data_IF_487171112544
#
_entry.id   IF_487171112544
#
_cell.length_a   1.000
_cell.length_b   1.000
_cell.length_c   1.000
_cell.angle_alpha   90.00
_cell.angle_beta   90.00
_cell.angle_gamma   90.00
#
_symmetry.space_group_name_H-M   'P 1'
#
loop_
_entity.id
_entity.type
_entity.pdbx_description
1 polymer ?
#
# COMPACT_ATOMS: atom_id res chain seq x y z
N UNK A 1 68.97 10.59 -28.19
CA UNK A 1 67.86 10.09 -28.62
C UNK A 1 66.79 10.44 -28.42
N UNK A 2 65.71 11.72 -29.14
CA UNK A 2 64.44 12.40 -28.56
C UNK A 2 63.46 10.97 -29.56
N UNK A 3 62.29 10.52 -27.63
CA UNK A 3 61.17 9.66 -28.57
C UNK A 3 60.35 11.10 -29.03
N UNK A 4 59.81 10.24 -30.46
CA UNK A 4 58.74 11.57 -31.09
C UNK A 4 57.36 11.75 -30.05
N UNK A 5 56.19 12.81 -29.46
CA UNK A 5 55.49 12.94 -29.23
C UNK A 5 54.02 12.47 -30.67
N UNK A 6 53.44 11.95 -29.85
CA UNK A 6 52.23 11.80 -30.77
C UNK A 6 51.05 12.89 -31.23
N UNK A 7 50.73 13.08 -32.47
CA UNK A 7 50.10 14.54 -32.92
C UNK A 7 48.70 14.09 -31.87
N UNK A 8 48.43 15.52 -31.48
CA UNK A 8 46.91 15.79 -31.15
C UNK A 8 46.05 14.70 -31.46
N UNK A 9 45.52 14.44 -30.44
CA UNK A 9 44.26 13.40 -30.31
C UNK A 9 42.75 14.31 -30.49
N UNK A 10 42.03 14.75 -31.46
CA UNK A 10 41.33 15.83 -31.33
C UNK A 10 40.05 16.03 -30.66
N UNK A 11 39.80 14.94 -29.94
CA UNK A 11 39.06 14.23 -29.04
C UNK A 11 38.78 14.21 -27.31
N UNK A 12 40.45 14.74 -27.67
CA UNK A 12 40.63 15.30 -26.04
C UNK A 12 40.10 16.36 -25.15
N UNK A 13 39.10 17.57 -25.87
CA UNK A 13 38.75 18.59 -25.68
C UNK A 13 37.32 18.59 -25.84
N UNK A 14 36.74 18.13 -24.87
CA UNK A 14 35.90 18.33 -24.64
C UNK A 14 35.76 17.75 -23.20
N UNK A 15 35.35 18.97 -22.28
CA UNK A 15 35.49 18.93 -21.03
C UNK A 15 33.78 18.82 -20.70
N UNK A 16 33.52 17.77 -20.26
CA UNK A 16 32.02 17.39 -20.21
C UNK A 16 31.66 18.98 -19.09
N UNK A 17 30.61 20.22 -19.98
CA UNK A 17 30.30 20.86 -19.55
C UNK A 17 29.73 20.45 -18.51
N UNK A 18 29.80 21.89 -17.26
CA UNK A 18 29.16 21.52 -16.00
C UNK A 18 27.81 21.61 -16.48
N UNK A 19 27.33 19.97 -16.41
CA UNK A 19 25.93 20.13 -16.49
C UNK A 19 25.17 20.95 -15.39
N UNK A 20 25.05 22.19 -15.22
CA UNK A 20 23.97 22.27 -14.09
C UNK A 20 23.18 21.57 -14.24
N UNK A 21 23.59 20.87 -13.38
CA UNK A 21 21.80 20.17 -12.09
C UNK A 21 21.11 21.31 -11.94
N UNK A 22 20.36 21.20 -12.68
CA UNK A 22 19.32 22.36 -12.34
C UNK A 22 18.77 21.58 -10.98
N UNK A 23 19.03 22.29 -10.01
CA UNK A 23 18.35 21.71 -8.70
C UNK A 23 17.29 21.37 -9.13
N UNK A 24 17.34 19.85 -8.65
CA UNK A 24 15.64 19.23 -8.82
C UNK A 24 15.39 19.60 -7.69
N UNK A 25 14.25 20.57 -8.38
CA UNK A 25 13.11 20.96 -7.22
C UNK A 25 12.46 20.28 -6.28
N UNK A 26 12.67 20.26 -5.15
CA UNK A 26 12.21 18.88 -4.40
C UNK A 26 10.98 18.73 -4.83
N UNK A 27 10.67 17.76 -5.91
CA UNK A 27 9.87 16.97 -6.31
C UNK A 27 8.46 17.30 -5.56
N UNK A 28 7.60 18.25 -5.18
CA UNK A 28 6.92 18.31 -4.46
C UNK A 28 6.79 17.67 -2.82
N UNK A 29 7.69 18.14 -1.98
CA UNK A 29 7.88 17.60 -0.34
C UNK A 29 6.96 17.68 -0.01
N UNK A 30 5.61 18.69 -0.32
CA UNK A 30 4.24 18.53 -0.03
C UNK A 30 3.96 17.39 -0.04
N UNK A 31 3.74 16.54 -1.12
CA UNK A 31 3.17 15.26 -1.52
C UNK A 31 3.48 14.06 -0.83
N UNK A 32 4.73 14.25 0.02
CA UNK A 32 5.50 13.24 0.70
C UNK A 32 4.89 13.42 1.75
N UNK A 33 5.00 12.27 2.64
CA UNK A 33 4.45 12.20 4.25
C UNK A 33 5.96 12.13 4.47
N UNK A 34 6.20 12.86 5.72
CA UNK A 34 6.87 13.34 6.80
C UNK A 34 7.61 11.87 6.94
N UNK A 35 9.19 11.28 7.38
CA UNK A 35 9.54 10.41 8.42
C UNK A 35 9.02 10.04 8.95
N UNK A 36 8.84 9.23 9.75
CA UNK A 36 8.02 8.68 11.22
C UNK A 36 8.87 7.53 11.55
N UNK A 37 9.02 7.33 12.85
CA UNK A 37 9.79 5.88 13.50
C UNK A 37 8.72 4.66 13.78
N UNK A 38 7.59 5.12 13.87
CA UNK A 38 6.57 4.76 14.02
C UNK A 38 5.45 5.39 13.80
N UNK A 39 3.90 4.37 13.69
CA UNK A 39 2.83 5.07 13.29
C UNK A 39 1.83 5.39 14.91
N UNK A 40 1.71 6.29 14.70
CA UNK A 40 0.32 6.73 15.61
C UNK A 40 -1.23 7.06 15.05
N UNK A 41 -2.19 6.65 15.95
CA UNK A 41 -3.48 6.66 15.80
C UNK A 41 -4.26 7.02 17.21
N UNK A 42 -3.56 8.33 17.08
CA UNK A 42 -4.55 8.97 18.63
C UNK A 42 -6.24 9.00 18.77
N UNK A 43 -6.59 8.65 17.41
CA UNK A 43 -8.06 8.64 17.50
C UNK A 43 -8.75 7.64 16.73
N UNK A 44 -8.94 6.64 17.20
CA UNK A 44 -9.72 5.59 16.36
C UNK A 44 -10.88 5.36 15.77
N UNK A 45 -11.53 5.38 14.89
CA UNK A 45 -12.81 5.55 14.50
C UNK A 45 -13.83 5.01 15.08
N UNK A 46 -15.14 4.29 15.54
CA UNK A 46 -15.79 3.78 15.63
C UNK A 46 -15.54 2.57 14.96
N UNK A 47 -15.21 1.12 15.29
CA UNK A 47 -15.41 0.05 14.78
C UNK A 47 -14.17 -0.59 14.36
N UNK A 48 -13.38 0.69 14.58
CA UNK A 48 -12.08 0.16 14.04
C UNK A 48 -11.26 -0.54 15.43
N UNK A 49 -10.10 -1.15 15.11
CA UNK A 49 -9.25 -2.03 16.10
C UNK A 49 -8.03 -1.46 15.55
N UNK A 50 -7.55 -0.93 16.65
CA UNK A 50 -5.79 -0.12 16.62
C UNK A 50 -4.97 -1.08 17.21
N UNK A 51 -5.13 -2.07 17.82
CA UNK A 51 -3.81 -3.51 18.64
C UNK A 51 -2.93 -3.82 17.43
N UNK A 52 -2.49 -3.09 15.82
CA UNK A 52 -1.79 -3.64 14.89
C UNK A 52 -1.18 -2.82 14.29
N UNK A 53 -1.48 -1.22 14.64
CA UNK A 53 -0.63 -0.20 13.87
C UNK A 53 -0.26 0.67 14.38
N UNK A 54 -1.11 1.12 16.30
CA UNK A 54 0.31 2.36 16.90
C UNK A 54 1.35 1.55 17.37
N UNK A 55 2.55 2.12 17.70
CA UNK A 55 3.50 1.85 17.89
C UNK A 55 4.26 0.79 16.93
N UNK A 56 4.10 0.84 15.57
CA UNK A 56 4.91 0.17 14.30
C UNK A 56 5.26 0.53 13.69
N UNK A 57 6.55 0.32 13.05
CA UNK A 57 7.28 0.90 11.78
C UNK A 57 6.29 0.54 10.60
N UNK A 58 6.99 1.08 9.41
CA UNK A 58 6.70 1.01 8.13
C UNK A 58 7.53 -0.07 7.72
N UNK A 59 7.37 -0.82 6.81
CA UNK A 59 8.35 -2.36 6.41
C UNK A 59 8.24 -1.97 4.52
N UNK A 60 9.25 -2.06 4.47
CA UNK A 60 9.54 -2.23 2.78
C UNK A 60 9.16 -3.67 2.54
N UNK A 61 9.46 -4.02 1.07
CA UNK A 61 9.10 -5.48 0.74
C UNK A 61 10.37 -6.45 1.19
N UNK A 62 11.67 -5.36 1.41
CA UNK A 62 12.96 -6.02 1.49
C UNK A 62 13.18 -6.59 2.48
N UNK A 63 11.92 -5.92 3.82
CA UNK A 63 11.96 -6.37 5.07
C UNK A 63 11.14 -7.64 5.43
N UNK A 64 10.39 -8.19 4.43
CA UNK A 64 9.36 -9.29 4.59
C UNK A 64 9.98 -10.46 4.38
N UNK A 65 9.59 -11.57 4.34
CA UNK A 65 10.02 -12.92 4.18
C UNK A 65 9.92 -13.91 2.75
N UNK A 66 8.70 -13.75 2.93
CA UNK A 66 8.32 -14.31 1.17
C UNK A 66 8.52 -14.18 -0.06
N UNK A 67 8.52 -14.81 -1.50
CA UNK A 67 9.02 -13.87 -2.56
C UNK A 67 8.49 -12.90 -2.87
N UNK A 68 9.01 -12.01 -3.73
CA UNK A 68 9.21 -10.80 -3.74
C UNK A 68 7.85 -10.72 -4.91
N UNK A 69 6.75 -10.20 -5.06
CA UNK A 69 5.91 -10.20 -6.21
C UNK A 69 5.78 -8.27 -6.58
N UNK A 70 5.75 -8.17 -7.59
CA UNK A 70 4.91 -7.09 -8.51
C UNK A 70 3.65 -7.32 -9.47
N UNK A 71 2.86 -7.05 -8.42
CA UNK A 71 0.96 -7.15 -9.54
C UNK A 71 0.52 -5.84 -9.85
N UNK A 72 0.21 -5.56 -11.16
CA UNK A 72 -0.28 -4.52 -11.58
C UNK A 72 -1.72 -4.73 -12.32
N UNK A 73 -2.70 -4.17 -11.72
CA UNK A 73 -3.93 -4.30 -11.96
C UNK A 73 -4.30 -3.21 -12.99
N UNK A 74 -5.23 -3.09 -14.37
CA UNK A 74 -5.45 -1.77 -15.08
C UNK A 74 -7.06 -2.14 -15.22
N UNK A 75 -7.60 -1.12 -15.46
CA UNK A 75 -8.87 -0.92 -16.05
C UNK A 75 -8.64 0.30 -17.25
N UNK A 76 -9.20 0.43 -18.79
CA UNK A 76 -9.21 1.38 -19.39
C UNK A 76 -10.35 1.80 -19.21
N UNK A 77 -10.87 3.21 -19.07
CA UNK A 77 -12.15 3.69 -18.80
C UNK A 77 -12.56 4.05 -20.42
N UNK A 78 -12.29 3.47 -21.10
CA UNK A 78 -12.96 3.76 -22.43
C UNK A 78 -14.93 4.08 -22.85
N UNK A 79 -14.94 5.23 -23.37
CA UNK A 79 -16.12 5.93 -23.31
C UNK A 79 -16.65 6.64 -22.00
N UNK A 80 -15.64 6.85 -20.99
CA UNK A 80 -15.28 7.87 -19.98
C UNK A 80 -14.95 9.24 -20.43
N UNK A 81 -15.25 10.39 -20.53
CA UNK A 81 -14.62 12.09 -20.12
C UNK A 81 -14.02 12.28 -18.95
N UNK A 82 -13.75 10.94 -18.06
CA UNK A 82 -13.05 11.67 -16.94
C UNK A 82 -11.56 11.71 -17.41
N UNK A 83 -10.67 12.98 -16.78
CA UNK A 83 -9.44 12.88 -16.61
C UNK A 83 -8.69 11.98 -15.49
N UNK A 84 -7.32 11.43 -15.96
CA UNK A 84 -6.52 10.90 -15.09
C UNK A 84 -6.97 11.99 -13.28
N UNK A 85 -7.01 13.09 -13.31
CA UNK A 85 -6.97 13.79 -12.01
C UNK A 85 -8.07 13.62 -11.68
N UNK A 86 -9.67 13.26 -12.29
CA UNK A 86 -11.21 12.89 -12.39
C UNK A 86 -10.87 11.80 -11.38
N UNK A 87 -10.10 11.30 -11.97
CA UNK A 87 -10.29 9.86 -11.35
C UNK A 87 -9.60 9.44 -10.21
N UNK A 88 -8.21 10.29 -9.65
CA UNK A 88 -7.91 9.94 -8.82
C UNK A 88 -8.33 10.81 -7.64
N UNK A 89 -9.07 11.53 -7.84
CA UNK A 89 -9.96 12.91 -6.75
C UNK A 89 -11.18 11.59 -6.37
N UNK A 90 -11.88 11.50 -7.42
CA UNK A 90 -12.71 10.14 -7.52
C UNK A 90 -12.72 8.95 -5.81
N UNK A 91 -11.48 8.71 -7.17
CA UNK A 91 -11.07 7.55 -5.79
C UNK A 91 -10.14 7.52 -4.64
N UNK A 92 -10.03 8.24 -4.22
CA UNK A 92 -9.57 9.29 -2.93
C UNK A 92 -10.65 9.59 -1.97
N UNK A 93 -11.40 10.12 -2.59
CA UNK A 93 -12.66 10.67 -1.88
C UNK A 93 -13.89 9.54 -1.35
N UNK A 94 -13.54 8.59 -2.47
CA UNK A 94 -14.62 7.20 -2.12
C UNK A 94 -14.10 6.14 -2.11
N UNK A 95 -12.92 5.78 -1.34
CA UNK A 95 -12.20 4.92 -1.62
C UNK A 95 -12.60 3.68 -0.71
N UNK A 96 -13.46 3.56 0.17
CA UNK A 96 -13.63 2.73 0.87
C UNK A 96 -14.80 1.90 0.39
N UNK A 97 -15.28 2.74 -0.80
CA UNK A 97 -17.07 2.54 -1.43
C UNK A 97 -16.54 1.46 -2.47
N UNK A 98 -15.24 1.56 -2.84
CA UNK A 98 -14.72 0.15 -4.45
C UNK A 98 -14.86 -0.87 -3.40
N UNK A 99 -14.37 -1.21 -2.26
CA UNK A 99 -14.22 -2.26 -1.59
C UNK A 99 -15.01 -3.20 -1.51
N UNK A 100 -14.23 -4.37 -1.74
CA UNK A 100 -15.58 -5.60 -1.78
C UNK A 100 -16.26 -5.73 -0.80
N UNK A 101 -17.29 -5.96 -0.51
CA UNK A 101 -18.06 -6.13 0.81
C UNK A 101 -17.13 -6.65 2.07
N UNK A 102 -17.33 -6.46 3.09
CA UNK A 102 -16.98 -7.10 4.79
C UNK A 102 -15.42 -6.22 4.82
N UNK A 103 -14.61 -5.71 3.69
CA UNK A 103 -13.53 -5.11 4.24
C UNK A 103 -13.91 -3.52 4.46
N UNK A 104 -13.23 -2.99 6.06
CA UNK A 104 -13.37 -1.81 6.09
C UNK A 104 -12.45 -0.84 5.87
N UNK A 105 -12.21 -0.08 5.38
CA UNK A 105 -11.38 1.38 5.87
C UNK A 105 -11.53 2.38 6.32
N UNK A 106 -10.78 2.24 7.21
CA UNK A 106 -11.55 3.92 8.37
C UNK A 106 -9.88 5.04 8.39
N UNK A 107 -9.89 5.46 7.20
CA UNK A 107 -9.29 7.12 7.13
C UNK A 107 -9.29 8.13 8.11
N UNK A 108 -8.46 8.79 7.66
CA UNK A 108 -8.55 10.39 8.33
C UNK A 108 -10.17 11.16 8.19
N UNK A 109 -10.66 12.27 8.63
CA UNK A 109 -11.24 12.99 8.47
C UNK A 109 -11.33 13.75 6.97
N UNK A 110 -9.67 14.07 6.89
CA UNK A 110 -9.13 14.57 5.67
C UNK A 110 -9.02 14.20 4.29
N UNK A 111 -9.38 12.92 4.28
CA UNK A 111 -9.58 12.10 2.80
C UNK A 111 -8.05 10.84 3.15
N UNK A 112 -7.11 10.99 1.83
CA UNK A 112 -6.11 9.92 1.96
C UNK A 112 -4.96 11.77 1.50
N UNK A 113 -4.60 11.79 2.63
CA UNK A 113 -3.33 13.05 2.96
C UNK A 113 -1.74 11.87 2.86
N UNK A 114 -0.60 12.98 2.43
CA UNK A 114 0.61 12.26 3.02
C UNK A 114 0.83 12.06 4.57
N UNK A 115 0.87 11.25 5.18
CA UNK A 115 1.06 11.10 6.63
C UNK A 115 0.28 10.85 7.52
N UNK A 116 -1.18 10.00 6.98
CA UNK A 116 -2.33 10.18 7.66
C UNK A 116 -2.22 8.52 7.39
N UNK A 117 -2.57 8.00 8.67
CA UNK A 117 -2.51 6.24 9.02
C UNK A 117 -4.24 6.07 8.64
N UNK A 118 -4.39 5.00 7.81
CA UNK A 118 -5.75 4.58 8.00
C UNK A 118 -5.72 2.71 8.56
N UNK A 119 -7.11 2.83 9.37
CA UNK A 119 -7.24 1.88 10.29
C UNK A 119 -7.92 0.79 8.70
N UNK A 120 -7.67 -0.70 8.98
CA UNK A 120 -7.89 -1.60 8.05
C UNK A 120 -9.25 -2.56 8.93
N UNK A 121 -9.83 -3.27 8.83
CA UNK A 121 -10.72 -4.52 9.24
C UNK A 121 -10.67 -5.37 8.29
N UNK A 122 -9.78 -6.35 7.63
CA UNK A 122 -10.02 -7.16 6.27
C UNK A 122 -10.70 -8.41 6.63
N UNK A 123 -11.68 -8.93 5.70
CA UNK A 123 -12.65 -10.02 5.87
C UNK A 123 -11.41 -11.37 5.75
N UNK A 124 -11.15 -11.76 6.69
CA UNK A 124 -10.20 -13.49 6.87
C UNK A 124 -10.97 -14.51 6.79
N UNK A 125 -10.87 -16.23 5.89
CA UNK A 125 -11.11 -17.04 6.03
C UNK A 125 -11.80 -17.75 7.67
N UNK A 126 -12.84 -18.11 7.63
CA UNK A 126 -13.79 -18.60 9.05
C UNK A 126 -14.17 -17.51 9.53
N UNK A 127 -14.81 -16.54 8.70
CA UNK A 127 -15.23 -15.14 9.43
C UNK A 127 -14.62 -14.56 10.30
N UNK A 128 -13.48 -14.76 10.57
CA UNK A 128 -11.95 -14.05 10.98
C UNK A 128 -11.64 -12.78 10.50
N UNK A 129 -11.53 -11.72 11.41
CA UNK A 129 -10.92 -10.44 11.25
C UNK A 129 -9.61 -10.14 10.98
N UNK A 130 -8.94 -9.93 9.89
CA UNK A 130 -7.74 -8.74 10.37
C UNK A 130 -7.52 -7.44 10.52
N UNK A 131 -7.39 -7.33 11.51
CA UNK A 131 -7.18 -5.69 12.09
C UNK A 131 -5.74 -5.18 11.95
N UNK A 132 -5.31 -4.22 11.28
CA UNK A 132 -4.15 -4.09 10.58
C UNK A 132 -4.45 -2.35 10.18
N UNK A 133 -3.63 -1.66 9.20
CA UNK A 133 -3.54 -0.76 8.98
C UNK A 133 -2.53 0.33 7.80
N UNK A 134 -2.63 1.21 7.33
CA UNK A 134 -1.85 1.18 6.21
C UNK A 134 -1.44 3.19 6.60
N UNK A 135 -0.07 3.32 5.53
CA UNK A 135 0.46 5.04 6.01
C UNK A 135 0.18 5.58 4.32
N UNK A 136 -0.49 6.47 4.69
CA UNK A 136 -0.25 7.29 2.72
C UNK A 136 1.30 8.03 3.23
N UNK A 137 1.90 7.12 2.11
CA UNK A 137 3.51 7.81 2.34
C UNK A 137 3.50 8.89 1.27
N UNK A 138 2.41 8.70 -0.30
CA UNK A 138 2.63 9.50 -1.10
C UNK A 138 1.32 10.11 -1.35
N UNK A 139 0.73 11.12 -2.00
CA UNK A 139 -0.21 11.56 -2.35
C UNK A 139 -0.70 12.89 -3.10
N UNK A 140 -0.78 12.60 -4.46
CA UNK A 140 -0.80 14.14 -5.16
C UNK A 140 -2.47 13.84 -6.48
N UNK A 141 -2.22 14.90 -7.45
CA UNK A 141 -3.65 14.54 -7.98
C UNK A 141 -3.81 13.72 -9.41
N UNK A 142 -2.44 13.27 -9.44
CA UNK A 142 -2.27 11.92 -10.04
C UNK A 142 -1.52 10.37 -9.87
N UNK A 143 -1.46 10.12 -8.81
CA UNK A 143 -1.49 9.29 -7.60
C UNK A 143 -1.62 9.28 -6.01
N UNK A 144 -1.31 8.23 -5.52
CA UNK A 144 -1.29 8.02 -3.95
C UNK A 144 -1.01 6.40 -3.62
N UNK A 145 0.08 6.40 -2.40
CA UNK A 145 0.92 5.58 -2.50
C UNK A 145 0.51 4.66 -1.16
N UNK A 146 0.29 3.92 -0.14
CA UNK A 146 0.22 3.07 0.59
C UNK A 146 1.27 2.52 0.95
N UNK A 147 2.03 2.54 2.33
CA UNK A 147 2.71 1.28 3.05
C UNK A 147 2.59 0.95 4.16
N UNK A 148 2.50 -0.41 4.62
CA UNK A 148 2.19 -1.44 5.11
C UNK A 148 3.20 -1.27 6.19
N UNK A 149 2.26 -1.40 7.73
CA UNK A 149 3.14 -1.74 8.97
C UNK A 149 3.41 -2.89 9.46
N UNK A 150 4.32 -2.75 10.45
CA UNK A 150 5.21 -4.30 10.70
C UNK A 150 4.12 -5.33 11.44
N UNK A 151 4.01 -6.49 10.89
CA UNK A 151 2.77 -7.46 11.09
C UNK A 151 1.74 -8.06 10.30
N UNK A 152 1.02 -6.51 9.46
CA UNK A 152 0.48 -6.58 8.01
C UNK A 152 0.83 -8.11 7.28
N UNK A 153 -0.09 -8.25 6.75
CA UNK A 153 0.00 -9.35 5.97
C UNK A 153 1.20 -9.49 5.58
N UNK A 154 1.50 -7.96 3.95
CA UNK A 154 2.29 -7.59 3.28
C UNK A 154 3.36 -6.76 4.06
N UNK A 155 4.50 -6.81 3.43
CA UNK A 155 5.79 -5.85 3.98
C UNK A 155 5.85 -5.06 2.01
N UNK A 156 5.55 -4.14 2.17
CA UNK A 156 5.93 -2.98 0.82
C UNK A 156 4.64 -2.43 0.74
N UNK A 157 4.17 -1.63 -0.51
CA UNK A 157 3.93 -0.97 -0.86
C UNK A 157 2.49 -1.13 -1.49
N UNK A 158 1.82 0.08 -2.06
CA UNK A 158 0.73 -0.34 -3.56
C UNK A 158 0.40 1.34 -3.66
N UNK A 159 0.60 1.62 -5.11
CA UNK A 159 0.37 2.57 -5.89
C UNK A 159 -1.05 2.76 -6.34
N UNK A 160 -1.77 3.51 -6.51
CA UNK A 160 -2.75 4.08 -7.01
C UNK A 160 -2.32 5.18 -7.90
N UNK A 161 -2.74 5.06 -9.52
CA UNK A 161 -2.38 6.24 -10.17
C UNK A 161 -3.37 5.88 -11.43
N UNK A 162 -3.92 6.92 -12.14
CA UNK A 162 -3.90 7.16 -13.38
C UNK A 162 -3.92 7.79 -14.27
N UNK A 163 -3.65 7.92 -15.42
CA UNK A 163 -2.71 8.15 -16.63
C UNK A 163 -3.36 8.08 -18.16
N UNK A 164 -3.21 8.96 -18.96
CA UNK A 164 -4.05 8.05 -20.39
C UNK A 164 -2.99 7.83 -21.49
N UNK A 165 -3.02 6.48 -22.25
CA UNK A 165 -2.80 5.37 -22.62
C UNK A 165 -3.81 5.61 -24.27
N UNK A 166 -3.19 6.01 -25.44
CA UNK A 166 -3.86 5.72 -26.39
C UNK A 166 -5.39 6.48 -26.66
N UNK A 167 -5.08 7.99 -26.01
CA UNK A 167 -6.30 8.25 -25.68
C UNK A 167 -7.27 7.85 -25.29
N UNK A 168 -6.93 6.72 -24.07
CA UNK A 168 -8.13 6.64 -23.28
C UNK A 168 -7.19 6.26 -21.40
N UNK A 169 -7.80 7.40 -20.64
CA UNK A 169 -7.86 7.37 -19.29
C UNK A 169 -7.98 5.88 -18.55
N UNK A 170 -6.98 5.39 -18.06
CA UNK A 170 -6.28 4.14 -17.48
C UNK A 170 -6.15 4.17 -15.64
N UNK A 171 -7.13 3.52 -14.85
CA UNK A 171 -6.76 3.33 -14.14
C UNK A 171 -6.12 2.15 -13.63
N UNK A 172 -5.12 2.41 -12.45
CA UNK A 172 -3.99 1.30 -12.27
C UNK A 172 -4.09 1.48 -10.49
N UNK A 173 -3.67 -0.15 -10.12
CA UNK A 173 -3.14 -0.21 -8.66
C UNK A 173 -2.28 -1.09 -9.04
N UNK A 174 -0.96 -0.72 -8.46
CA UNK A 174 0.10 -1.37 -8.57
C UNK A 174 0.88 -2.01 -7.34
N UNK A 175 1.38 -3.12 -6.94
CA UNK A 175 2.04 -3.62 -5.41
C UNK A 175 3.32 -4.28 -5.61
N UNK A 176 3.78 -3.86 -4.98
CA UNK A 176 5.50 -4.19 -4.60
C UNK A 176 5.17 -4.89 -2.91
N UNK A 177 5.63 -6.48 -3.06
CA UNK A 177 5.26 -7.11 -1.72
C UNK A 177 5.72 -8.07 -1.88
N UNK A 178 6.07 -8.58 -0.46
CA UNK A 178 6.17 -10.00 0.13
C UNK A 178 5.18 -10.31 1.23
N UNK A 179 4.91 -11.70 1.37
CA UNK A 179 4.38 -12.05 2.72
C UNK A 179 5.37 -11.42 3.66
N UNK A 180 5.00 -11.02 4.72
CA UNK A 180 5.46 -10.55 5.36
C UNK A 180 6.47 -11.42 6.70
N UNK A 181 5.79 -12.99 6.65
CA UNK A 181 6.32 -13.68 7.95
C UNK A 181 6.25 -15.25 7.39
N UNK A 182 6.47 -16.75 7.29
CA UNK A 182 6.47 -17.76 6.77
C UNK A 182 4.97 -18.05 7.01
N UNK A 183 4.12 -18.03 7.86
CA UNK A 183 2.58 -18.23 8.08
C UNK A 183 1.76 -17.27 6.76
N UNK A 184 1.88 -15.93 6.76
CA UNK A 184 1.46 -15.45 5.69
C UNK A 184 1.89 -16.29 4.32
N UNK A 185 3.07 -16.43 4.19
CA UNK A 185 3.78 -17.17 2.44
C UNK A 185 2.93 -18.21 2.94
N UNK A 186 2.63 -19.37 3.41
CA UNK A 186 2.01 -20.16 3.41
C UNK A 186 0.59 -19.98 3.26
N UNK A 187 -0.07 -19.12 3.63
CA UNK A 187 -1.50 -18.20 3.53
C UNK A 187 -1.74 -18.09 2.34
N UNK A 188 -0.71 -17.17 1.36
CA UNK A 188 -0.76 -17.13 -0.33
C UNK A 188 -0.23 -17.92 -0.68
N UNK A 189 0.26 -19.01 -0.71
CA UNK A 189 0.47 -20.25 -1.57
C UNK A 189 -0.80 -21.08 -1.27
N UNK A 190 -1.38 -21.36 -0.41
CA UNK A 190 -2.98 -21.61 0.09
C UNK A 190 -4.03 -21.03 -0.56
N UNK A 191 -3.82 -20.21 -1.81
CA UNK A 191 -4.93 -18.92 -2.23
C UNK A 191 -5.51 -17.68 -2.03
N UNK A 192 -4.29 -17.19 -1.01
CA UNK A 192 -4.56 -16.14 -0.92
C UNK A 192 -3.77 -14.70 -2.11
N UNK A 193 -3.09 -15.55 -2.54
CA UNK A 193 -3.01 -14.51 -4.09
C UNK A 193 -3.93 -14.48 -4.88
N UNK A 194 -5.06 -15.31 -5.24
CA UNK A 194 -6.29 -15.13 -5.76
C UNK A 194 -7.02 -14.65 -5.00
N UNK A 195 -7.15 -14.27 -3.95
CA UNK A 195 -7.81 -13.88 -3.00
C UNK A 195 -7.70 -12.55 -3.11
N UNK A 196 -6.44 -12.05 -2.96
CA UNK A 196 -5.56 -10.80 -2.65
C UNK A 196 -5.84 -10.21 -4.47
N UNK A 197 -5.85 -11.00 -5.54
CA UNK A 197 -6.40 -10.81 -7.29
C UNK A 197 -7.94 -10.10 -7.02
N UNK A 198 -8.59 -11.12 -6.87
CA UNK A 198 -10.01 -11.31 -6.69
C UNK A 198 -10.45 -9.20 -5.79
N UNK A 199 -9.77 -9.46 -4.80
CA UNK A 199 -9.61 -7.83 -3.70
C UNK A 199 -9.51 -6.85 -4.88
N UNK A 200 -8.37 -6.63 -5.71
CA UNK A 200 -8.25 -5.48 -6.59
C UNK A 200 -9.39 -5.62 -8.13
N UNK A 201 -9.44 -7.05 -8.48
CA UNK A 201 -10.76 -7.17 -9.84
C UNK A 201 -11.60 -5.76 -9.24
N UNK A 202 -12.08 -6.18 -7.87
CA UNK A 202 -13.31 -6.45 -7.30
C UNK A 202 -13.33 -4.63 -7.48
N UNK A 203 -12.15 -4.14 -7.05
CA UNK A 203 -12.15 -2.69 -6.65
C UNK A 203 -11.51 -1.83 -8.07
N UNK A 204 -11.33 -2.38 -8.61
CA UNK A 204 -11.04 -1.34 -9.96
C UNK A 204 -12.76 -1.62 -10.89
N UNK A 205 -13.12 -2.91 -10.87
CA UNK A 205 -14.87 -3.10 -11.36
C UNK A 205 -15.63 -2.02 -11.01
N UNK A 206 -15.46 -1.92 -9.53
CA UNK A 206 -16.59 -0.93 -9.32
C UNK A 206 -16.16 0.41 -8.99
N UNK A 207 -14.41 0.67 -9.35
CA UNK A 207 -14.33 2.32 -9.91
C UNK A 207 -15.01 1.95 -11.12
N UNK A 208 -14.42 1.56 -12.24
CA UNK A 208 -14.60 1.86 -13.70
C UNK A 208 -16.37 1.88 -13.37
N UNK A 209 -17.28 1.16 -12.99
CA UNK A 209 -18.70 1.11 -12.95
C UNK A 209 -18.85 2.52 -12.36
N UNK A 210 -18.20 3.08 -11.40
CA UNK A 210 -18.97 4.75 -10.84
C UNK A 210 -18.76 5.70 -11.88
N UNK A 211 -17.40 5.73 -12.81
CA UNK A 211 -17.41 6.20 -14.18
C UNK A 211 -18.39 5.71 -15.15
N UNK A 212 -19.78 4.97 -15.32
CA UNK A 212 -20.31 4.15 -15.96
C UNK A 212 -19.51 3.26 -17.37
N UNK A 213 -18.42 2.94 -16.78
CA UNK A 213 -17.44 2.20 -18.06
C UNK A 213 -17.68 0.31 -17.30
N UNK A 214 -17.93 -0.35 -18.26
CA UNK A 214 -17.80 -1.64 -18.26
C UNK A 214 -17.12 -2.74 -18.72
N UNK A 215 -15.71 -2.40 -17.95
CA UNK A 215 -14.43 -3.03 -18.98
C UNK A 215 -13.80 -3.96 -17.85
N UNK A 216 -12.76 -5.05 -17.95
CA UNK A 216 -12.48 -6.06 -17.66
C UNK A 216 -11.15 -5.29 -17.32
N UNK A 217 -10.54 -5.69 -16.18
CA UNK A 217 -9.58 -6.12 -15.04
C UNK A 217 -8.22 -6.30 -15.83
N UNK A 218 -7.25 -6.06 -16.74
CA UNK A 218 -6.00 -6.32 -16.79
C UNK A 218 -4.96 -7.03 -15.80
N UNK A 219 -4.78 -7.88 -15.52
CA UNK A 219 -3.33 -8.23 -14.71
C UNK A 219 -2.13 -8.75 -15.24
N UNK A 220 -1.36 -8.34 -14.65
CA UNK A 220 0.05 -8.63 -14.97
C UNK A 220 0.53 -9.20 -13.76
N UNK A 221 1.04 -10.32 -13.42
CA UNK A 221 1.98 -10.69 -12.29
C UNK A 221 3.44 -11.09 -12.71
N UNK A 222 4.42 -10.47 -11.88
CA UNK A 222 5.80 -10.92 -11.82
C UNK A 222 6.55 -10.86 -10.66
N UNK A 223 7.22 -12.21 -10.32
CA UNK A 223 7.81 -12.68 -9.56
C UNK A 223 9.42 -12.49 -9.45
N UNK A 224 9.81 -10.83 -8.49
CA UNK A 224 10.81 -9.93 -8.67
C UNK A 224 12.09 -10.50 -7.97
N UNK A 225 11.67 -11.87 -6.92
CA UNK A 225 12.56 -12.44 -6.32
C UNK A 225 12.05 -13.71 -6.01
N UNK A 226 12.64 -15.10 -6.31
CA UNK A 226 12.08 -16.18 -5.81
C UNK A 226 12.57 -16.39 -4.40
N UNK A 227 13.61 -15.96 -3.77
CA UNK A 227 13.96 -16.34 -2.69
C UNK A 227 13.44 -15.55 -1.66
N UNK A 228 13.40 -17.07 -0.69
CA UNK A 228 12.59 -16.39 0.87
C UNK A 228 13.49 -15.76 1.59
N UNK A 229 13.11 -14.94 2.33
CA UNK A 229 14.65 -14.15 3.46
C UNK A 229 14.23 -15.10 4.77
N UNK A 230 14.87 -16.14 5.07
CA UNK A 230 15.15 -16.87 6.19
C UNK A 230 15.45 -15.91 7.58
N UNK A 231 16.07 -15.07 7.21
CA UNK A 231 16.53 -13.87 8.35
C UNK A 231 15.38 -13.12 8.95
N UNK A 232 14.35 -13.07 8.39
CA UNK A 232 12.80 -12.28 8.34
C UNK A 232 11.78 -13.75 8.98
N UNK A 233 12.13 -14.80 9.22
CA UNK A 233 11.46 -15.64 9.96
C UNK A 233 10.59 -15.04 10.73
N UNK A 234 11.57 -14.40 11.96
CA UNK A 234 10.99 -14.11 12.84
C UNK A 234 9.98 -13.03 13.47
N UNK A 235 9.75 -12.06 11.65
CA UNK A 235 8.21 -11.62 11.63
C UNK A 235 6.91 -11.99 12.27
N UNK A 236 6.86 -13.40 12.39
CA UNK A 236 6.12 -14.27 12.50
C UNK A 236 5.29 -13.44 14.14
N UNK A 237 6.75 -12.77 14.80
CA UNK A 237 6.03 -12.41 16.54
C UNK A 237 5.42 -11.03 15.98
N UNK A 238 5.28 -10.26 15.35
CA UNK A 238 4.38 -9.33 14.66
C UNK A 238 3.12 -9.76 14.26
N UNK A 239 2.70 -10.85 13.78
CA UNK A 239 1.45 -11.27 12.61
C UNK A 239 0.88 -11.06 13.11
N UNK A 240 -0.54 -9.86 12.96
CA UNK A 240 -1.36 -9.06 12.96
C UNK A 240 -2.60 -9.65 12.83
N UNK A 241 -2.79 -11.29 11.89
CA UNK A 241 -4.04 -11.88 12.44
C UNK A 241 -4.05 -12.71 13.38
N UNK A 242 -2.50 -12.98 13.85
CA UNK A 242 -2.71 -14.08 14.95
C UNK A 242 -3.33 -12.93 16.79
N UNK A 243 -2.55 -12.01 16.36
CA UNK A 243 -2.60 -10.57 17.36
C UNK A 243 -4.42 -10.37 16.92
N UNK A 244 -4.91 -10.20 16.15
CA UNK A 244 -6.32 -10.15 16.06
C UNK A 244 -6.97 -11.40 16.48
N UNK A 245 -6.84 -12.58 16.29
CA UNK A 245 -7.24 -13.64 16.78
C UNK A 245 -7.37 -13.63 18.16
N UNK A 246 -6.54 -13.09 18.81
CA UNK A 246 -6.45 -13.64 19.97
C UNK A 246 -7.32 -12.32 20.99
N UNK A 247 -6.96 -11.35 20.57
CA UNK A 247 -8.03 -9.88 20.77
C UNK A 247 -9.36 -10.54 20.44
N UNK A 248 -9.81 -10.71 19.54
CA UNK A 248 -11.35 -11.50 19.17
C UNK A 248 -12.00 -12.19 20.15
N UNK A 249 -10.87 -13.84 20.50
CA UNK A 249 -11.25 -14.15 21.84
C UNK A 249 -11.20 -13.79 23.04
N UNK A 250 -10.71 -12.57 23.53
CA UNK A 250 -11.03 -12.12 24.38
C UNK A 250 -12.19 -10.84 24.29
N UNK A 251 -12.85 -10.70 23.52
CA UNK A 251 -13.54 -10.09 23.66
C UNK A 251 -15.10 -10.14 24.66
N UNK A 252 -15.12 -11.33 24.67
CA UNK A 252 -16.18 -11.76 25.53
C UNK A 252 -15.68 -11.21 27.06
N UNK A 253 -15.00 -11.78 27.54
CA UNK A 253 -14.42 -11.02 28.69
C UNK A 253 -14.20 -9.98 29.04
N UNK A 254 -13.80 -9.17 28.12
CA UNK A 254 -13.74 -6.98 28.50
C UNK A 254 -15.01 -6.60 27.96
N UNK A 255 -16.25 -7.61 27.59
CA UNK A 255 -17.59 -7.08 27.28
C UNK A 255 -18.18 -7.22 28.82
N UNK A 256 -18.16 -8.20 29.62
CA UNK A 256 -18.06 -8.68 30.90
C UNK A 256 -17.83 -7.72 31.50
N UNK A 257 -16.38 -7.13 31.53
CA UNK A 257 -15.28 -6.79 32.47
C UNK A 257 -16.04 -5.08 32.45
N UNK A 258 -16.66 -4.21 31.65
CA UNK A 258 -17.32 -2.97 31.88
C UNK A 258 -17.72 -2.58 32.80
N UNK A 259 -19.00 -3.60 33.12
CA UNK A 259 -19.67 -2.75 34.09
C UNK A 259 -19.05 -2.48 35.63
N UNK A 260 -17.90 -3.11 35.65
CA UNK A 260 -17.25 -3.40 36.85
C UNK A 260 -15.86 -1.82 36.89
N UNK A 261 -16.15 -1.14 35.75
CA UNK A 261 -15.77 0.37 35.71
C UNK A 261 -16.01 1.47 36.01
N UNK A 262 -17.24 1.48 35.94
CA UNK A 262 -18.22 2.39 35.72
C UNK A 262 -18.59 2.92 37.24
N UNK A 263 -17.74 2.22 38.45
CA UNK A 263 -18.51 2.67 39.61
C UNK A 263 -16.98 3.34 40.58
N UNK A 264 -16.13 3.79 39.97
CA UNK A 264 -14.79 4.49 40.48
C UNK A 264 -14.88 5.63 39.80
N UNK A 265 -16.04 6.57 39.99
CA UNK A 265 -16.08 7.85 39.66
C UNK A 265 -16.85 8.44 40.35
N UNK A 266 -16.93 8.45 41.62
CA UNK A 266 -17.12 9.47 42.58
C UNK A 266 -16.32 9.96 43.75
#
# INVERSE_FOLDING_TARGET
MSVPVPPDDPRAEEAPGEVETAAAMPRDAEHWAKLVSTLDVTNAPEGAVNINVTGKSLVSPIQGFGKMWQKTYKVPLRGSEATPVDVIKEWKANFPSFWPPRNFFYGGLTGIAPGDVALLNLSMPGRLKLSTGVFVLFADDESFTFMNPQGHMFAGWITFCSYVKSDVTVAQAQVLIRANDPIYEVGMMLGGHRKEDKFWHQTLTNLSTHFGVKEEVETQIVCVDKKRQWNKAKNVWHNAAIRSGIYMMGTPFRLMAKPFRADKQL
#
